data_IF_186815130180
#
_entry.id   IF_186815130180
#
_cell.length_a   1.000
_cell.length_b   1.000
_cell.length_c   1.000
_cell.angle_alpha   90.00
_cell.angle_beta   90.00
_cell.angle_gamma   90.00
#
_symmetry.space_group_name_H-M   'P 1'
#
loop_
_entity.id
_entity.type
_entity.pdbx_description
1 polymer ?
#
# COMPACT_ATOMS: atom_id res chain seq x y z
N UNK A 1 38.38 33.79 24.07
CA UNK A 1 38.56 32.80 24.61
C UNK A 1 37.82 31.50 23.42
N UNK A 2 39.06 30.50 23.23
CA UNK A 2 38.84 29.56 22.25
C UNK A 2 38.70 28.49 23.43
N UNK A 3 37.58 27.70 22.74
CA UNK A 3 37.21 26.48 23.63
C UNK A 3 37.23 25.38 23.03
N UNK A 4 38.51 24.32 22.47
CA UNK A 4 38.76 23.20 21.33
C UNK A 4 37.84 21.80 22.38
N UNK A 5 37.15 21.53 22.17
CA UNK A 5 36.72 20.23 22.62
C UNK A 5 37.49 19.06 21.68
N UNK A 6 37.96 17.87 22.09
CA UNK A 6 38.68 16.86 21.60
C UNK A 6 37.52 15.77 21.62
N UNK A 7 37.02 14.99 21.06
CA UNK A 7 36.01 13.74 21.02
C UNK A 7 36.83 12.92 21.13
N UNK A 8 37.03 11.55 21.80
CA UNK A 8 38.25 10.39 21.75
C UNK A 8 37.47 9.67 20.58
N UNK A 9 38.05 9.09 19.81
CA UNK A 9 37.93 8.47 18.76
C UNK A 9 37.95 6.90 18.79
N UNK A 10 37.88 6.48 19.63
CA UNK A 10 38.28 4.96 21.07
C UNK A 10 36.75 4.40 20.98
N UNK A 11 35.61 5.20 21.07
CA UNK A 11 34.57 4.52 21.61
C UNK A 11 33.72 3.62 20.34
N UNK A 12 33.84 4.55 19.07
CA UNK A 12 33.01 4.01 18.09
C UNK A 12 33.45 2.61 17.81
N UNK A 13 34.56 2.09 17.48
CA UNK A 13 35.57 0.89 17.71
C UNK A 13 35.23 -0.13 17.98
N UNK A 14 34.51 -0.11 19.58
CA UNK A 14 34.26 -1.28 20.15
C UNK A 14 32.65 -1.68 19.98
N UNK A 15 32.16 -0.67 19.37
CA UNK A 15 30.60 -1.03 19.31
C UNK A 15 30.18 -1.60 17.55
N UNK A 16 31.62 -1.37 16.91
CA UNK A 16 31.40 -2.18 15.37
C UNK A 16 31.72 -3.34 15.68
N UNK A 17 32.73 -3.58 16.78
CA UNK A 17 33.54 -5.00 16.85
C UNK A 17 32.57 -6.31 17.52
N UNK A 18 31.37 -5.92 18.49
CA UNK A 18 30.77 -6.61 19.31
C UNK A 18 29.58 -6.92 18.35
N UNK A 19 29.00 -6.16 17.35
CA UNK A 19 27.84 -6.29 16.59
C UNK A 19 28.55 -7.48 15.36
N UNK A 20 29.64 -7.68 14.77
CA UNK A 20 30.26 -8.17 14.22
C UNK A 20 30.59 -9.67 14.19
N UNK A 21 31.06 -10.07 15.93
CA UNK A 21 31.21 -11.49 16.78
C UNK A 21 29.45 -11.95 16.72
N UNK A 22 28.82 -11.15 17.10
CA UNK A 22 27.45 -11.24 17.32
C UNK A 22 27.22 -12.33 16.42
N UNK A 23 27.20 -11.59 15.03
CA UNK A 23 26.54 -12.26 13.35
C UNK A 23 27.36 -13.96 13.08
N UNK A 24 28.74 -13.63 13.50
CA UNK A 24 29.29 -14.65 13.22
C UNK A 24 29.47 -16.43 13.77
N UNK A 25 28.45 -15.81 15.54
CA UNK A 25 28.65 -17.40 16.45
C UNK A 25 27.21 -17.92 16.37
N UNK A 26 26.34 -17.27 15.07
CA UNK A 26 24.93 -18.11 14.91
C UNK A 26 24.65 -18.61 13.47
N UNK A 27 26.06 -18.47 12.67
CA UNK A 27 26.37 -18.91 11.14
C UNK A 27 26.41 -20.58 11.11
N UNK A 28 27.69 -20.63 12.66
CA UNK A 28 28.52 -21.71 12.73
C UNK A 28 27.99 -23.08 13.19
N UNK A 29 26.68 -23.55 13.57
CA UNK A 29 26.15 -24.51 14.68
C UNK A 29 24.56 -25.09 13.62
N UNK A 30 25.16 -25.90 12.95
CA UNK A 30 24.38 -26.75 11.63
C UNK A 30 25.02 -27.30 11.23
N UNK A 31 25.73 -28.41 11.19
CA UNK A 31 26.08 -29.72 10.71
C UNK A 31 26.94 -31.01 11.96
N UNK A 32 25.94 -31.84 11.81
CA UNK A 32 26.01 -33.20 11.97
C UNK A 32 24.81 -33.63 11.58
N UNK A 33 24.63 -35.12 10.89
CA UNK A 33 25.49 -35.62 10.49
C UNK A 33 24.83 -37.23 10.40
N UNK A 34 24.18 -37.82 9.12
CA UNK A 34 24.83 -39.17 9.08
C UNK A 34 24.28 -39.52 7.39
N UNK A 35 25.52 -40.04 7.36
CA UNK A 35 25.34 -40.73 5.82
C UNK A 35 25.61 -42.31 6.46
N UNK A 36 25.23 -43.54 6.06
CA UNK A 36 25.54 -44.43 4.98
C UNK A 36 24.35 -45.74 4.92
N UNK A 37 24.96 -46.69 3.97
CA UNK A 37 25.27 -46.71 2.53
C UNK A 37 24.63 -48.31 2.08
N UNK A 38 24.55 -48.30 0.74
CA UNK A 38 24.61 -49.63 -0.34
C UNK A 38 23.00 -49.57 -0.56
N UNK A 39 22.86 -49.99 -1.80
CA UNK A 39 23.65 -50.94 -2.42
C UNK A 39 23.35 -50.82 -4.11
N UNK A 40 24.51 -51.08 -5.26
CA UNK A 40 24.44 -50.97 -6.43
C UNK A 40 24.33 -52.98 -6.73
N UNK A 41 23.36 -53.26 -8.14
CA UNK A 41 23.83 -54.31 -8.81
C UNK A 41 22.90 -54.30 -10.19
N UNK A 42 23.61 -54.59 -11.35
CA UNK A 42 23.15 -54.43 -12.38
C UNK A 42 21.91 -55.30 -13.51
N UNK A 43 21.27 -54.88 -14.20
CA UNK A 43 20.85 -56.26 -14.99
C UNK A 43 20.54 -55.74 -16.33
N UNK A 44 20.89 -56.66 -17.43
CA UNK A 44 21.28 -56.81 -18.56
C UNK A 44 19.85 -56.28 -19.93
N UNK A 45 20.12 -56.31 -20.56
CA UNK A 45 19.16 -55.30 -22.12
C UNK A 45 18.30 -57.05 -22.52
N UNK A 46 16.85 -56.23 -23.09
CA UNK A 46 16.82 -56.35 -24.04
C UNK A 46 15.20 -55.57 -24.28
N UNK A 47 14.96 -55.18 -25.76
CA UNK A 47 13.67 -54.22 -26.15
C UNK A 47 12.78 -54.93 -26.71
N UNK A 48 11.21 -54.37 -26.49
CA UNK A 48 10.15 -54.94 -27.18
C UNK A 48 8.61 -54.32 -26.82
N UNK A 49 8.56 -53.24 -27.84
CA UNK A 49 6.27 -53.65 -27.89
C UNK A 49 6.12 -52.12 -27.67
N UNK A 50 5.96 -51.36 -28.86
CA UNK A 50 5.20 -50.26 -28.65
C UNK A 50 3.56 -50.95 -28.58
N UNK A 51 3.11 -50.23 -27.62
CA UNK A 51 1.78 -50.59 -27.50
C UNK A 51 1.13 -49.35 -27.18
N UNK A 52 0.28 -48.83 -27.39
CA UNK A 52 -0.58 -47.40 -28.01
C UNK A 52 -1.18 -46.88 -26.58
N UNK A 53 -0.57 -45.85 -25.50
CA UNK A 53 -0.58 -45.33 -24.59
C UNK A 53 -2.57 -44.87 -25.10
N UNK A 54 -3.02 -44.78 -24.29
CA UNK A 54 -4.64 -44.36 -24.05
C UNK A 54 -3.87 -42.87 -23.42
N UNK A 55 -4.69 -41.78 -23.82
CA UNK A 55 -4.12 -40.16 -23.32
C UNK A 55 -5.54 -40.46 -22.51
N UNK A 56 -4.84 -39.83 -21.08
CA UNK A 56 -5.62 -39.77 -20.08
C UNK A 56 -6.44 -38.27 -20.78
N UNK A 57 -7.93 -37.88 -20.17
CA UNK A 57 -8.47 -36.36 -20.41
C UNK A 57 -7.26 -35.53 -19.52
N UNK A 58 -6.71 -34.65 -20.68
CA UNK A 58 -6.38 -33.16 -20.26
C UNK A 58 -7.15 -32.80 -18.72
N UNK A 59 -6.76 -32.58 -17.80
CA UNK A 59 -7.91 -31.71 -16.84
C UNK A 59 -7.77 -30.45 -17.45
N UNK A 60 -9.07 -29.48 -16.25
CA UNK A 60 -9.09 -28.21 -16.73
C UNK A 60 -7.79 -27.65 -16.98
N UNK A 61 -7.61 -26.78 -18.60
CA UNK A 61 -6.83 -26.35 -19.13
C UNK A 61 -6.89 -24.83 -17.89
N UNK A 62 -6.11 -24.68 -16.84
CA UNK A 62 -5.97 -23.17 -16.46
C UNK A 62 -5.52 -21.76 -17.39
N UNK A 63 -6.69 -21.46 -17.36
CA UNK A 63 -6.66 -19.97 -18.01
C UNK A 63 -5.12 -19.25 -17.79
N UNK A 64 -4.48 -18.43 -18.54
CA UNK A 64 -3.54 -17.68 -18.31
C UNK A 64 -3.85 -16.81 -17.63
N UNK A 65 -3.38 -16.64 -15.75
CA UNK A 65 -3.63 -15.29 -15.33
C UNK A 65 -3.31 -14.30 -16.12
N UNK A 66 -4.41 -13.31 -15.92
CA UNK A 66 -4.50 -11.87 -15.93
C UNK A 66 -3.26 -11.42 -15.80
N UNK A 67 -2.74 -10.48 -16.59
CA UNK A 67 -1.06 -9.78 -16.56
C UNK A 67 -1.54 -8.47 -16.15
N UNK A 68 -1.15 -7.81 -14.92
CA UNK A 68 -1.56 -6.71 -14.47
C UNK A 68 -0.60 -5.22 -15.08
N UNK A 69 -0.96 -4.88 -15.90
CA UNK A 69 -0.32 -3.62 -16.52
C UNK A 69 -0.06 -2.35 -16.04
N UNK A 70 1.30 -1.95 -15.89
CA UNK A 70 1.93 -0.78 -14.99
C UNK A 70 2.68 -0.77 -13.75
N UNK A 71 2.25 -2.20 -13.28
CA UNK A 71 3.00 -2.69 -11.73
C UNK A 71 4.22 -3.81 -12.76
N UNK A 72 5.57 -2.94 -12.21
CA UNK A 72 6.74 -3.74 -12.68
C UNK A 72 8.01 -3.77 -11.58
N UNK A 73 7.59 -5.00 -11.49
CA UNK A 73 9.02 -5.80 -10.21
C UNK A 73 10.42 -4.98 -10.54
N UNK A 74 10.94 -4.75 -9.28
CA UNK A 74 12.12 -4.08 -9.15
C UNK A 74 13.18 -5.08 -9.08
N UNK A 75 14.29 -4.54 -10.53
CA UNK A 75 15.09 -5.31 -10.90
C UNK A 75 15.29 -5.98 -12.46
N UNK A 76 13.90 -6.91 -12.21
CA UNK A 76 13.93 -7.31 -13.88
C UNK A 76 12.49 -7.07 -14.74
N UNK A 77 12.43 -5.79 -14.05
CA UNK A 77 10.73 -5.29 -14.62
C UNK A 77 9.60 -6.18 -15.33
N UNK A 78 9.76 -7.48 -14.54
CA UNK A 78 8.35 -7.84 -15.20
C UNK A 78 7.31 -7.17 -14.85
N UNK A 79 5.51 -7.58 -15.27
CA UNK A 79 4.79 -7.05 -14.90
C UNK A 79 4.59 -8.01 -13.83
N UNK A 80 3.44 -7.54 -12.74
CA UNK A 80 2.66 -8.65 -11.62
C UNK A 80 1.66 -9.65 -12.18
N UNK A 81 1.80 -10.79 -12.23
CA UNK A 81 0.57 -12.01 -12.54
C UNK A 81 0.29 -12.49 -11.31
N UNK A 82 -1.37 -11.67 -11.01
CA UNK A 82 -2.01 -12.26 -10.04
C UNK A 82 -3.62 -11.65 -10.27
N UNK A 83 -4.18 -13.04 -10.45
CA UNK A 83 -5.69 -12.61 -9.85
C UNK A 83 -6.28 -13.72 -9.27
N UNK A 84 -7.07 -13.28 -8.54
CA UNK A 84 -7.86 -14.05 -7.57
C UNK A 84 -9.75 -14.39 -7.99
N UNK A 85 -10.44 -14.84 -7.49
CA UNK A 85 -11.57 -15.00 -7.45
C UNK A 85 -12.11 -14.59 -6.16
N UNK A 86 -11.62 -14.42 -5.31
CA UNK A 86 -12.12 -13.66 -4.03
C UNK A 86 -11.36 -12.91 -3.35
N UNK A 87 -11.18 -11.56 -2.80
CA UNK A 87 -10.22 -10.84 -2.37
C UNK A 87 -10.64 -10.22 -0.80
N UNK A 88 -9.97 -10.58 -0.13
CA UNK A 88 -10.67 -9.28 1.52
C UNK A 88 -9.79 -8.24 1.27
N UNK A 89 -9.66 -7.34 1.53
CA UNK A 89 -9.15 -5.91 1.09
C UNK A 89 -9.36 -5.58 2.54
N UNK A 90 -8.53 -5.78 3.52
CA UNK A 90 -8.46 -4.92 4.67
C UNK A 90 -7.74 -3.69 4.82
N UNK A 91 -8.47 -2.85 5.36
CA UNK A 91 -7.98 -1.19 5.43
C UNK A 91 -7.40 -1.46 6.96
N UNK A 92 -6.98 -0.59 7.10
CA UNK A 92 -6.15 0.24 8.54
C UNK A 92 -7.20 0.80 9.83
N UNK A 93 -8.73 0.47 9.40
CA UNK A 93 -9.64 1.54 9.91
C UNK A 93 -9.70 0.93 11.64
N UNK A 94 -9.77 1.74 12.68
CA UNK A 94 -10.26 1.23 14.08
C UNK A 94 -11.23 0.59 13.77
N UNK A 95 -12.30 0.69 13.41
CA UNK A 95 -13.38 -0.33 12.86
C UNK A 95 -13.39 -1.86 13.32
N UNK A 96 -12.27 -2.43 12.87
CA UNK A 96 -11.95 -3.70 12.95
C UNK A 96 -11.56 -3.73 14.09
N UNK A 97 -11.66 -3.29 14.96
CA UNK A 97 -11.38 -3.13 16.52
C UNK A 97 -12.25 -4.73 17.03
N UNK A 98 -11.58 -5.37 17.91
CA UNK A 98 -12.89 -6.23 18.19
C UNK A 98 -13.79 -7.49 17.56
N UNK A 99 -13.77 -7.20 15.98
CA UNK A 99 -14.75 -7.56 15.09
C UNK A 99 -14.64 -8.97 15.06
N UNK A 100 -13.57 -9.67 14.94
CA UNK A 100 -13.37 -11.39 15.37
C UNK A 100 -13.75 -11.66 14.18
N UNK A 101 -13.40 -11.02 12.93
CA UNK A 101 -13.39 -11.33 11.64
C UNK A 101 -12.47 -12.24 10.81
N UNK A 102 -11.06 -12.19 11.96
CA UNK A 102 -10.03 -12.92 10.72
C UNK A 102 -9.46 -14.24 10.51
N UNK A 103 -10.64 -15.16 10.85
CA UNK A 103 -10.93 -16.10 10.18
C UNK A 103 -11.60 -15.90 8.77
N UNK A 104 -12.27 -15.40 9.08
CA UNK A 104 -13.47 -14.83 7.22
C UNK A 104 -12.47 -14.39 6.70
N UNK A 105 -11.58 -13.03 7.06
CA UNK A 105 -10.79 -12.54 6.37
C UNK A 105 -9.05 -13.69 5.73
N UNK A 106 -9.16 -14.61 6.80
CA UNK A 106 -7.88 -15.78 5.89
C UNK A 106 -8.88 -16.97 4.64
N UNK A 107 -9.97 -16.95 5.04
CA UNK A 107 -11.12 -18.08 4.35
C UNK A 107 -10.68 -17.21 2.29
N UNK A 108 -10.26 -15.55 2.49
CA UNK A 108 -10.28 -15.47 0.88
C UNK A 108 -9.33 -16.00 0.53
N UNK A 109 -9.08 -16.32 -1.24
CA UNK A 109 -7.95 -16.60 -1.54
C UNK A 109 -7.03 -15.42 -1.53
N UNK A 110 -6.96 -14.36 -1.74
CA UNK A 110 -6.30 -13.46 -1.92
C UNK A 110 -6.51 -12.07 -0.40
N UNK A 111 -5.83 -12.22 0.33
CA UNK A 111 -5.69 -10.92 1.48
C UNK A 111 -4.89 -9.55 1.07
N UNK A 112 -5.60 -8.86 1.01
CA UNK A 112 -4.88 -7.41 0.51
C UNK A 112 -4.84 -6.29 1.47
N UNK A 113 -3.47 -6.22 1.86
CA UNK A 113 -3.41 -5.23 3.12
C UNK A 113 -2.28 -3.82 2.62
N UNK A 114 -2.22 -2.80 3.48
CA UNK A 114 -1.85 -1.49 2.99
C UNK A 114 -0.72 -1.74 4.05
N UNK A 115 0.40 -0.43 3.85
CA UNK A 115 1.66 0.08 4.62
C UNK A 115 1.78 -0.87 5.34
N UNK A 116 1.71 -0.06 6.48
CA UNK A 116 2.80 -1.08 7.81
C UNK A 116 1.25 -1.52 8.78
N UNK A 117 0.32 -1.54 8.53
CA UNK A 117 -0.86 -1.94 9.38
C UNK A 117 -0.48 -3.95 9.52
N UNK A 118 -0.31 -3.96 11.01
CA UNK A 118 0.26 -5.34 11.80
C UNK A 118 -1.15 -6.48 11.56
N UNK A 119 -0.43 -7.34 11.22
CA UNK A 119 -1.75 -9.18 11.43
C UNK A 119 -0.98 -8.68 13.35
N UNK A 120 0.33 -9.09 13.53
CA UNK A 120 0.77 -9.54 14.49
C UNK A 120 -0.12 -8.88 15.73
N UNK A 121 -0.63 -9.45 16.91
CA UNK A 121 -1.35 -9.02 17.90
C UNK A 121 -2.98 -8.57 17.55
N UNK A 122 -3.14 -8.33 16.30
CA UNK A 122 -4.65 -8.38 16.04
C UNK A 122 -5.59 -9.56 15.08
N UNK A 123 -4.88 -10.29 15.04
CA UNK A 123 -5.05 -12.00 14.29
C UNK A 123 -6.18 -12.28 14.22
N UNK A 124 -7.16 -11.96 15.64
CA UNK A 124 -8.55 -12.15 15.48
C UNK A 124 -9.69 -11.33 14.96
N UNK A 125 -9.06 -10.36 15.03
CA UNK A 125 -9.79 -8.92 14.07
C UNK A 125 -9.64 -8.99 13.08
N UNK A 126 -7.82 -9.42 12.30
CA UNK A 126 -8.02 -8.67 11.08
C UNK A 126 -6.89 -10.22 9.91
N UNK A 127 -7.30 -11.07 10.69
CA UNK A 127 -6.60 -12.39 10.26
C UNK A 127 -4.92 -12.04 10.11
N UNK A 128 -4.13 -13.62 9.65
CA UNK A 128 -3.11 -13.36 9.34
C UNK A 128 -2.57 -13.43 8.23
N UNK A 129 -3.14 -13.80 7.33
CA UNK A 129 -3.18 -13.55 5.69
C UNK A 129 -2.57 -12.85 5.21
N UNK A 130 -1.52 -12.29 4.51
CA UNK A 130 -1.43 -11.45 3.15
C UNK A 130 -0.71 -11.79 2.19
N UNK A 131 -1.65 -11.64 0.88
CA UNK A 131 -1.03 -12.20 -0.37
C UNK A 131 -0.46 -10.48 -1.47
N UNK A 132 -1.22 -9.59 -0.68
CA UNK A 132 -0.52 -8.23 -1.42
C UNK A 132 -0.78 -7.04 -0.56
N UNK A 133 0.58 -6.28 -0.72
CA UNK A 133 0.56 -5.71 0.24
C UNK A 133 0.77 -3.96 -0.45
N UNK A 134 -0.02 -3.24 -0.30
CA UNK A 134 0.08 -1.80 -1.35
C UNK A 134 0.65 -0.99 -0.22
N UNK A 135 2.03 -0.20 -0.45
CA UNK A 135 2.65 0.34 0.52
C UNK A 135 2.67 1.57 -0.20
N UNK A 136 2.37 2.78 0.37
CA UNK A 136 3.16 4.08 0.24
C UNK A 136 4.41 4.36 0.32
N UNK A 137 5.21 5.17 -0.30
CA UNK A 137 6.54 5.86 -0.20
C UNK A 137 7.20 6.21 1.03
N UNK A 138 6.04 6.84 1.44
CA UNK A 138 6.50 7.43 2.80
C UNK A 138 6.48 6.41 4.09
N UNK A 139 5.66 5.48 3.90
CA UNK A 139 5.56 4.34 5.06
C UNK A 139 6.90 2.97 4.70
N UNK A 140 7.21 3.20 3.74
CA UNK A 140 8.89 1.97 3.71
C UNK A 140 9.48 2.21 4.93
N UNK A 141 9.93 3.44 5.22
CA UNK A 141 10.80 2.65 6.84
C UNK A 141 10.22 2.17 7.81
N UNK A 142 8.83 2.48 8.15
CA UNK A 142 8.19 1.99 8.47
C UNK A 142 8.27 0.37 8.51
N UNK A 143 7.61 -0.25 7.37
CA UNK A 143 7.40 -1.42 6.55
C UNK A 143 8.55 -2.22 7.05
N UNK A 144 9.76 -1.54 6.67
CA UNK A 144 11.60 -2.30 6.76
C UNK A 144 11.67 -2.76 8.39
N UNK A 145 11.33 -1.37 9.18
CA UNK A 145 11.24 -1.63 10.56
C UNK A 145 10.23 -3.46 11.28
N UNK A 146 9.27 -3.23 10.18
CA UNK A 146 8.20 -4.42 10.78
C UNK A 146 9.14 -6.27 10.26
N UNK A 147 10.50 -6.02 11.17
CA UNK A 147 10.95 -7.37 10.07
C UNK A 147 10.28 -8.53 10.54
N UNK A 148 9.76 -8.68 11.31
CA UNK A 148 8.89 -9.78 11.60
C UNK A 148 7.91 -10.20 10.66
N UNK A 149 6.85 -9.12 10.15
CA UNK A 149 5.93 -8.83 9.44
C UNK A 149 6.61 -9.39 7.91
N UNK A 150 7.42 -8.65 7.36
CA UNK A 150 8.42 -9.08 5.94
C UNK A 150 8.66 -10.43 6.01
N UNK A 151 9.53 -10.89 7.09
CA UNK A 151 9.90 -12.23 7.03
C UNK A 151 9.47 -12.97 6.70
N UNK A 152 8.03 -12.75 7.70
CA UNK A 152 7.05 -14.32 7.64
C UNK A 152 5.85 -13.56 6.60
N UNK A 153 5.60 -13.05 6.04
CA UNK A 153 4.69 -12.33 5.37
C UNK A 153 5.50 -13.98 3.82
N UNK A 154 4.75 -14.13 4.27
CA UNK A 154 5.11 -16.43 3.13
C UNK A 154 5.72 -15.68 1.88
N UNK A 155 6.30 -17.14 1.72
CA UNK A 155 7.32 -16.64 0.21
C UNK A 155 6.62 -16.01 -0.90
N UNK A 156 5.36 -15.63 -1.13
CA UNK A 156 4.48 -15.39 -2.11
C UNK A 156 3.67 -14.10 -1.58
N UNK A 157 4.17 -13.13 -0.74
CA UNK A 157 3.54 -12.45 -0.55
C UNK A 157 4.24 -11.23 -1.76
N UNK A 158 3.27 -10.60 -2.50
CA UNK A 158 3.57 -9.59 -3.45
C UNK A 158 3.80 -8.15 -2.79
N UNK A 159 4.19 -7.43 -2.79
CA UNK A 159 4.71 -6.06 -2.20
C UNK A 159 4.22 -4.99 -3.21
N UNK A 160 3.53 -4.24 -3.61
CA UNK A 160 3.60 -3.22 -4.79
C UNK A 160 3.53 -1.43 -3.93
N UNK A 161 4.79 -1.00 -4.44
CA UNK A 161 5.30 0.62 -3.86
C UNK A 161 4.81 1.36 -4.65
N UNK A 162 3.84 2.80 -4.19
CA UNK A 162 3.55 3.61 -4.96
C UNK A 162 4.25 4.92 -4.23
N UNK A 163 4.21 5.98 -5.47
CA UNK A 163 5.13 6.82 -4.75
C UNK A 163 5.24 8.13 -5.62
N UNK A 164 5.46 9.57 -5.71
CA UNK A 164 5.93 10.77 -6.92
C UNK A 164 7.26 10.14 -7.24
N UNK A 165 6.74 10.80 -8.70
CA UNK A 165 8.12 10.20 -9.79
C UNK A 165 9.34 10.98 -9.16
N UNK A 166 9.30 11.51 -8.21
CA UNK A 166 10.66 12.47 -7.75
C UNK A 166 11.44 10.92 -6.68
N UNK A 167 10.35 10.10 -6.17
CA UNK A 167 10.85 9.31 -5.40
C UNK A 167 11.22 8.00 -5.87
N UNK A 168 10.97 7.81 -6.83
CA UNK A 168 10.43 6.63 -7.88
C UNK A 168 11.57 6.43 -9.12
N UNK A 169 12.28 7.80 -9.30
CA UNK A 169 13.01 7.50 -10.15
C UNK A 169 14.03 6.21 -10.44
N UNK A 170 14.79 6.00 -11.29
CA UNK A 170 14.98 4.81 -11.61
C UNK A 170 16.76 5.28 -12.10
N UNK A 171 17.27 6.38 -11.73
CA UNK A 171 18.37 7.14 -12.51
C UNK A 171 19.43 7.25 -10.97
N UNK A 172 19.17 6.90 -10.06
CA UNK A 172 19.74 6.29 -8.92
C UNK A 172 19.28 7.80 -8.28
N UNK A 173 18.25 9.05 -8.71
CA UNK A 173 18.08 9.81 -7.72
C UNK A 173 16.71 9.62 -6.72
N UNK A 174 16.15 8.44 -7.47
CA UNK A 174 15.40 7.91 -6.83
C UNK A 174 15.22 7.44 -5.33
N UNK A 175 15.18 7.63 -3.86
CA UNK A 175 15.88 7.28 -2.90
C UNK A 175 14.69 6.11 -2.15
N UNK A 176 13.45 6.28 -2.50
CA UNK A 176 13.18 4.75 -2.51
C UNK A 176 13.13 3.63 -3.33
N UNK A 177 13.06 3.95 -4.72
CA UNK A 177 13.46 2.95 -5.82
C UNK A 177 14.88 2.72 -4.97
N UNK A 178 16.01 3.40 -4.94
CA UNK A 178 17.28 3.19 -4.44
C UNK A 178 17.16 1.83 -3.13
N UNK A 179 16.23 2.35 -2.44
CA UNK A 179 15.89 1.37 -1.15
C UNK A 179 15.58 0.51 -1.47
N UNK A 180 14.71 0.29 -2.41
CA UNK A 180 13.89 -0.93 -2.55
C UNK A 180 14.94 -2.23 -3.65
N UNK A 181 15.65 -1.28 -4.55
CA UNK A 181 16.75 -2.13 -5.11
C UNK A 181 17.55 -2.90 -3.69
N UNK A 182 17.97 -2.32 -2.98
CA UNK A 182 18.94 -2.81 -1.72
C UNK A 182 17.96 -3.98 -1.25
N UNK A 183 16.27 -3.77 -1.13
CA UNK A 183 15.80 -4.16 -0.25
C UNK A 183 15.56 -5.79 -1.14
N UNK A 184 15.49 -6.02 -2.31
CA UNK A 184 15.70 -6.88 -3.30
C UNK A 184 17.12 -7.71 -3.35
N UNK A 185 18.17 -6.98 -3.53
CA UNK A 185 19.77 -7.38 -3.36
C UNK A 185 19.44 -8.63 -1.91
N UNK A 186 19.00 -7.85 -1.47
CA UNK A 186 18.96 -8.63 0.52
C UNK A 186 17.97 -9.66 0.40
N UNK A 187 16.96 -9.52 -0.16
CA UNK A 187 15.65 -10.30 -0.10
C UNK A 187 15.58 -10.79 -0.97
N UNK A 188 16.53 -11.64 -1.85
CA UNK A 188 15.98 -12.27 -3.93
C UNK A 188 14.60 -12.73 -3.35
N UNK A 189 14.18 -13.22 -2.40
CA UNK A 189 12.60 -14.28 -2.50
C UNK A 189 11.99 -13.61 -2.74
N UNK A 190 11.71 -12.33 -1.97
CA UNK A 190 10.65 -11.19 -1.99
C UNK A 190 10.47 -10.27 -2.91
N UNK A 191 9.15 -10.48 -3.73
CA UNK A 191 7.80 -10.21 -4.78
C UNK A 191 7.47 -8.59 -4.49
N UNK A 192 9.11 -7.96 -5.58
CA UNK A 192 9.01 -6.40 -4.64
C UNK A 192 8.76 -6.14 -6.19
N UNK A 193 7.38 -5.13 -6.33
CA UNK A 193 6.92 -4.31 -7.59
C UNK A 193 6.80 -2.65 -7.26
N UNK A 194 6.46 -2.22 -8.56
CA UNK A 194 6.05 -0.66 -8.14
C UNK A 194 5.11 -0.13 -9.37
N UNK A 195 4.56 0.69 -8.80
CA UNK A 195 3.46 1.32 -9.99
C UNK A 195 3.81 2.12 -10.95
N UNK A 196 4.09 2.14 -11.69
CA UNK A 196 4.77 2.70 -12.99
C UNK A 196 4.24 4.09 -13.22
N UNK A 197 5.55 5.33 -13.99
CA UNK A 197 4.91 6.60 -13.46
C UNK A 197 3.61 6.73 -14.88
N UNK A 198 3.43 5.81 -15.61
CA UNK A 198 2.05 5.94 -16.51
C UNK A 198 0.97 5.67 -16.17
N UNK A 199 0.96 4.24 -15.01
CA UNK A 199 -0.05 3.64 -14.47
C UNK A 199 -0.57 4.78 -13.52
N UNK A 200 0.70 4.90 -12.39
CA UNK A 200 -0.08 6.60 -11.54
C UNK A 200 -0.84 7.60 -12.23
N UNK A 201 -0.67 7.71 -13.43
CA UNK A 201 -1.28 9.02 -14.51
C UNK A 201 -2.79 8.75 -14.46
N UNK A 202 -2.73 7.48 -15.01
CA UNK A 202 -3.76 6.61 -15.34
C UNK A 202 -4.53 6.73 -13.80
N UNK A 203 -3.96 6.60 -12.62
CA UNK A 203 -4.61 6.46 -11.68
C UNK A 203 -5.28 7.74 -11.00
N UNK A 204 -4.31 8.86 -11.29
CA UNK A 204 -4.91 10.61 -11.30
C UNK A 204 -6.28 10.60 -12.71
N UNK A 205 -5.97 9.93 -13.91
CA UNK A 205 -7.25 10.50 -14.73
C UNK A 205 -8.60 9.51 -14.08
N UNK A 206 -8.43 8.32 -13.60
CA UNK A 206 -9.67 7.80 -13.09
C UNK A 206 -10.10 8.05 -12.16
N UNK A 207 -9.44 8.89 -11.44
CA UNK A 207 -9.80 10.18 -9.61
C UNK A 207 -10.81 11.07 -10.24
N UNK A 208 -9.99 11.66 -11.07
CA UNK A 208 -10.73 12.94 -12.77
C UNK A 208 -11.79 12.40 -12.51
N UNK A 209 -11.67 11.10 -13.48
CA UNK A 209 -13.66 11.04 -13.73
C UNK A 209 -14.51 10.48 -13.20
N UNK A 210 -14.07 10.01 -11.92
CA UNK A 210 -15.17 9.28 -11.23
C UNK A 210 -16.02 10.75 -10.34
N UNK A 211 -14.80 11.54 -10.31
CA UNK A 211 -15.13 12.89 -9.35
C UNK A 211 -15.68 14.07 -9.67
N UNK A 212 -14.50 14.23 -11.20
CA UNK A 212 -14.91 15.79 -11.41
C UNK A 212 -13.82 16.67 -11.03
N UNK A 213 -13.25 16.39 -10.13
CA UNK A 213 -11.89 16.39 -9.63
C UNK A 213 -10.80 16.37 -10.08
N UNK A 214 -9.73 17.50 -10.59
CA UNK A 214 -8.05 17.43 -10.75
C UNK A 214 -7.75 17.39 -9.91
N UNK A 215 -7.32 16.29 -9.42
CA UNK A 215 -6.08 16.10 -7.97
C UNK A 215 -4.80 16.85 -7.94
N UNK A 216 -4.44 17.39 -8.91
CA UNK A 216 -2.96 18.51 -8.74
C UNK A 216 -3.74 19.72 -8.59
N UNK A 217 -4.79 20.02 -9.42
CA UNK A 217 -5.23 21.46 -9.21
C UNK A 217 -5.88 21.71 -7.66
N UNK A 218 -6.27 20.68 -7.10
CA UNK A 218 -7.36 20.79 -6.13
C UNK A 218 -5.86 20.64 -4.75
N UNK A 219 -4.52 20.01 -5.13
CA UNK A 219 -3.73 20.14 -4.50
C UNK A 219 -3.69 19.04 -3.59
N UNK A 220 -3.72 18.22 -3.91
CA UNK A 220 -4.89 17.07 -3.13
C UNK A 220 -3.54 15.36 -3.16
N UNK A 221 -3.63 14.61 -2.53
CA UNK A 221 -2.94 12.84 -2.46
C UNK A 221 -4.07 12.28 -2.91
N UNK A 222 -4.22 11.25 -3.46
CA UNK A 222 -4.70 9.67 -3.48
C UNK A 222 -4.32 9.30 -2.42
N UNK A 223 -4.94 8.47 -1.71
CA UNK A 223 -4.61 7.41 -0.41
C UNK A 223 -4.27 6.33 -0.67
N UNK A 224 -3.34 5.80 -0.23
CA UNK A 224 -3.00 4.71 0.27
C UNK A 224 -4.33 3.57 -0.44
N UNK A 225 -5.68 3.78 0.52
CA UNK A 225 -7.09 2.83 0.03
C UNK A 225 -6.96 3.56 -1.59
N UNK A 226 -7.40 4.39 -2.31
CA UNK A 226 -7.66 4.63 -3.37
C UNK A 226 -6.90 3.46 -4.66
N UNK A 227 -5.43 3.74 -4.26
CA UNK A 227 -4.41 2.85 -5.02
C UNK A 227 -4.81 1.48 -4.79
N UNK A 228 -5.17 0.82 -3.58
CA UNK A 228 -5.09 -0.76 -3.01
C UNK A 228 -6.94 -0.83 -4.01
N UNK A 229 -7.78 -0.44 -3.86
CA UNK A 229 -9.34 -0.44 -4.38
C UNK A 229 -9.04 -0.87 -5.42
N UNK A 230 -8.83 0.21 -6.45
CA UNK A 230 -8.26 0.38 -7.98
C UNK A 230 -7.58 -1.45 -8.29
N UNK A 231 -6.18 -0.90 -7.73
CA UNK A 231 -5.51 -2.73 -8.07
C UNK A 231 -6.73 -4.08 -7.51
N UNK A 232 -7.56 -4.13 -6.75
CA UNK A 232 -8.26 -4.46 -6.12
C UNK A 232 -9.52 -5.26 -7.15
N UNK A 233 -10.07 -4.16 -7.96
CA UNK A 233 -10.89 -3.86 -9.04
C UNK A 233 -9.90 -4.57 -10.37
N UNK A 234 -9.11 -4.47 -10.59
CA UNK A 234 -8.54 -5.10 -11.76
C UNK A 234 -7.65 -6.50 -11.69
N UNK A 235 -7.80 -7.05 -9.91
CA UNK A 235 -7.38 -8.28 -9.77
C UNK A 235 -8.35 -9.14 -9.43
N UNK A 236 -9.50 -8.62 -8.53
CA UNK A 236 -10.66 -10.03 -8.10
C UNK A 236 -11.68 -10.12 -8.62
N UNK A 237 -12.24 -10.88 -8.93
CA UNK A 237 -13.79 -11.46 -9.27
C UNK A 237 -14.72 -10.88 -8.77
N UNK A 238 -14.50 -10.70 -7.05
CA UNK A 238 -15.04 -10.50 -5.63
C UNK A 238 -14.33 -9.75 -4.68
N UNK A 239 -15.01 -8.82 -4.37
CA UNK A 239 -14.58 -7.80 -3.04
C UNK A 239 -15.06 -7.27 -2.13
N UNK A 240 -14.52 -8.16 -0.89
CA UNK A 240 -14.99 -8.04 0.41
C UNK A 240 -14.44 -7.27 1.32
N UNK A 241 -14.04 -5.84 1.53
CA UNK A 241 -14.14 -4.64 2.08
C UNK A 241 -13.99 -4.66 3.70
N UNK A 242 -13.36 -4.70 4.43
CA UNK A 242 -13.35 -4.61 5.85
C UNK A 242 -12.85 -3.63 6.53
N UNK A 243 -13.54 -3.03 7.41
CA UNK A 243 -13.26 -2.04 7.90
C UNK A 243 -13.30 -0.10 6.93
N UNK A 244 -14.39 -0.51 6.88
CA UNK A 244 -14.56 1.44 6.11
C UNK A 244 -16.15 1.80 5.77
N UNK A 245 -16.14 2.55 6.43
CA UNK A 245 -17.49 3.00 6.90
C UNK A 245 -18.34 3.57 5.52
N UNK A 246 -19.30 3.89 5.43
CA UNK A 246 -19.99 4.78 4.14
C UNK A 246 -19.74 5.97 4.64
N UNK A 247 -19.34 6.74 2.67
CA UNK A 247 -19.18 8.18 3.11
C UNK A 247 -19.87 9.17 3.55
N UNK A 248 -20.96 8.88 4.02
CA UNK A 248 -21.61 9.75 5.11
C UNK A 248 -21.58 9.60 6.83
N UNK A 249 -20.86 8.65 7.34
CA UNK A 249 -20.73 8.20 8.19
C UNK A 249 -20.55 9.67 9.45
N UNK A 250 -19.55 10.37 8.82
CA UNK A 250 -19.20 11.09 9.33
C UNK A 250 -19.71 12.60 9.40
N UNK A 251 -21.40 12.29 9.17
CA UNK A 251 -22.00 13.72 9.08
C UNK A 251 -23.08 13.39 10.10
N UNK A 252 -23.27 11.75 10.82
CA UNK A 252 -24.00 11.63 11.19
C UNK A 252 -23.63 11.97 12.79
N UNK A 253 -24.40 12.87 13.95
CA UNK A 253 -24.00 12.86 14.94
C UNK A 253 -23.40 11.86 16.14
N UNK A 254 -24.26 10.59 15.83
CA UNK A 254 -24.30 9.51 16.72
C UNK A 254 -23.29 8.45 16.44
N UNK A 255 -22.61 8.42 15.85
CA UNK A 255 -21.38 7.95 15.48
C UNK A 255 -20.83 7.83 16.90
N UNK A 256 -20.06 6.11 17.32
CA UNK A 256 -18.59 6.04 17.93
C UNK A 256 -17.55 6.89 17.52
N UNK A 257 -16.80 7.34 19.00
CA UNK A 257 -15.82 7.73 18.64
C UNK A 257 -14.73 6.52 18.61
N UNK A 258 -13.89 6.74 17.30
CA UNK A 258 -12.97 5.03 17.08
C UNK A 258 -11.71 5.81 16.73
N UNK A 259 -10.40 5.01 17.44
CA UNK A 259 -9.28 5.52 16.83
C UNK A 259 -9.50 5.43 15.70
N UNK A 260 -8.21 6.11 14.33
CA UNK A 260 -7.86 5.76 12.27
C UNK A 260 -7.57 4.64 12.60
N UNK A 261 -6.67 4.35 13.47
CA UNK A 261 -5.99 3.47 13.19
C UNK A 261 -6.68 1.79 14.06
N UNK A 262 -6.56 0.61 13.70
CA UNK A 262 -7.14 -0.71 14.44
C UNK A 262 -5.98 -0.97 15.28
N UNK A 263 -4.21 -0.67 14.94
CA UNK A 263 -3.38 -0.63 15.97
C UNK A 263 -2.66 0.27 16.78
N UNK A 264 -3.29 1.98 16.73
CA UNK A 264 -3.16 2.98 17.50
C UNK A 264 -4.18 3.33 18.54
N UNK A 265 -4.43 2.69 19.41
CA UNK A 265 -5.54 2.55 20.16
C UNK A 265 -5.74 4.16 20.76
N UNK A 266 -4.62 4.57 21.00
CA UNK A 266 -4.46 6.12 21.43
C UNK A 266 -4.26 6.81 20.71
N UNK A 267 -3.88 6.71 18.90
CA UNK A 267 -4.45 7.82 18.12
C UNK A 267 -4.86 8.37 17.63
N UNK A 268 -5.50 9.19 16.72
CA UNK A 268 -6.12 10.73 16.42
C UNK A 268 -7.78 9.70 16.23
N UNK A 269 -8.82 10.57 16.28
CA UNK A 269 -10.10 10.07 15.92
C UNK A 269 -10.18 9.82 14.68
N UNK A 270 -11.29 9.11 14.24
CA UNK A 270 -11.24 8.43 12.87
C UNK A 270 -11.96 9.17 11.76
N UNK A 271 -13.11 10.09 12.18
CA UNK A 271 -14.01 10.78 11.78
C UNK A 271 -13.08 12.34 11.81
N UNK A 272 -12.81 12.66 12.82
CA UNK A 272 -11.64 13.91 13.13
C UNK A 272 -10.86 13.91 12.16
N UNK A 273 -9.83 12.86 11.45
CA UNK A 273 -8.87 12.50 10.59
C UNK A 273 -10.15 12.59 9.43
N UNK A 274 -10.71 11.99 9.19
CA UNK A 274 -11.44 12.25 7.85
C UNK A 274 -11.58 13.70 7.06
N UNK A 275 -12.10 14.45 7.87
CA UNK A 275 -12.85 15.35 7.91
C UNK A 275 -11.69 16.84 7.63
N UNK A 276 -10.55 16.26 8.99
CA UNK A 276 -10.08 17.41 8.77
C UNK A 276 -8.88 17.34 7.26
N UNK A 277 -8.60 16.30 6.56
CA UNK A 277 -8.27 15.63 5.17
C UNK A 277 -9.19 16.28 3.89
N UNK A 278 -10.16 15.44 4.19
CA UNK A 278 -11.49 16.48 3.46
C UNK A 278 -11.24 17.60 2.97
N UNK A 279 -11.28 18.64 4.36
CA UNK A 279 -11.47 19.81 3.58
C UNK A 279 -10.16 20.85 3.98
N UNK A 280 -9.13 20.21 3.93
CA UNK A 280 -8.08 21.02 3.77
C UNK A 280 -7.36 21.35 2.48
N UNK A 281 -6.94 22.53 2.27
CA UNK A 281 -6.81 23.15 0.89
C UNK A 281 -4.91 23.93 1.05
N UNK A 282 -4.03 23.33 1.99
CA UNK A 282 -2.79 22.99 2.10
C UNK A 282 -2.21 21.93 2.36
N UNK A 283 -1.06 21.89 2.26
CA UNK A 283 -0.25 20.96 2.64
C UNK A 283 -0.94 19.12 1.96
N UNK A 284 0.11 18.15 2.25
CA UNK A 284 -0.47 16.76 1.89
C UNK A 284 -1.36 16.18 2.79
N UNK A 285 -2.67 16.95 2.24
CA UNK A 285 -4.11 15.79 2.40
C UNK A 285 -4.87 14.84 1.59
N UNK A 286 -5.68 14.02 1.83
CA UNK A 286 -6.44 13.39 1.03
C UNK A 286 -8.25 13.31 1.05
N UNK A 287 -8.74 12.95 -0.05
CA UNK A 287 -9.98 13.40 0.06
C UNK A 287 -10.61 12.00 0.24
N UNK A 288 -10.23 10.96 1.76
CA UNK A 288 -10.98 10.04 2.03
C UNK A 288 -12.67 9.67 2.34
N UNK A 289 -13.44 10.78 2.25
CA UNK A 289 -14.84 10.93 1.84
C UNK A 289 -15.12 10.59 0.17
N UNK A 290 -14.61 11.69 0.04
CA UNK A 290 -14.79 11.82 -1.82
C UNK A 290 -14.49 10.36 -2.48
N UNK A 291 -13.42 10.01 -2.12
CA UNK A 291 -12.48 8.25 -2.62
C UNK A 291 -14.03 7.14 -2.48
N UNK A 292 -14.37 7.29 -0.96
CA UNK A 292 -15.53 6.25 0.04
C UNK A 292 -16.87 6.30 -1.43
N UNK A 293 -17.26 7.81 -2.04
CA UNK A 293 -18.05 7.92 -2.71
C UNK A 293 -17.93 7.69 -3.85
N UNK A 294 -16.60 7.19 -4.51
CA UNK A 294 -16.73 6.95 -5.65
C UNK A 294 -16.80 5.04 -5.06
N UNK A 295 -15.94 4.38 -4.28
CA UNK A 295 -16.10 2.96 -3.83
C UNK A 295 -17.53 2.46 -3.61
N UNK A 296 -18.55 3.32 -3.15
CA UNK A 296 -19.86 3.13 -2.93
C UNK A 296 -20.72 3.21 -4.37
N UNK A 297 -20.13 4.48 -5.76
CA UNK A 297 -20.84 4.08 -7.15
C UNK A 297 -20.11 2.83 -8.01
N UNK A 298 -18.52 2.45 -7.43
CA UNK A 298 -18.03 1.32 -7.82
C UNK A 298 -18.94 -0.21 -7.64
N UNK A 299 -19.01 -0.31 -6.12
CA UNK A 299 -19.93 -1.03 -5.56
C UNK A 299 -21.45 -1.18 -5.87
N UNK A 300 -21.88 -0.59 -6.59
CA UNK A 300 -23.50 -0.67 -7.31
C UNK A 300 -23.25 -1.38 -8.77
N UNK A 301 -22.02 -1.83 -9.74
CA UNK A 301 -22.00 -2.00 -10.76
C UNK A 301 -21.03 -3.09 -10.82
N UNK A 302 -20.01 -3.42 -9.42
CA UNK A 302 -18.80 -4.32 -9.46
C UNK A 302 -19.64 -5.13 -7.86
N UNK A 303 -18.79 -6.42 -7.72
CA UNK A 303 -19.08 -7.26 -6.96
C UNK A 303 -18.57 -7.18 -5.59
N UNK A 304 -18.71 -5.76 -4.73
CA UNK A 304 -17.55 -5.06 -4.29
C UNK A 304 -18.87 -5.10 -2.37
N UNK A 305 -18.31 -6.03 -1.49
CA UNK A 305 -19.31 -5.95 -0.32
C UNK A 305 -18.38 -5.12 0.56
N UNK A 306 -19.23 -4.58 1.50
CA UNK A 306 -17.73 -4.00 2.64
C UNK A 306 -18.65 -4.47 3.71
N UNK A 307 -17.83 -4.55 5.04
CA UNK A 307 -17.88 -4.92 6.56
C UNK A 307 -17.06 -4.70 7.29
N UNK A 308 -17.86 -4.54 8.50
CA UNK A 308 -17.47 -3.73 9.84
C UNK A 308 -16.90 -2.54 9.60
N UNK A 309 -18.04 -1.08 9.64
CA UNK A 309 -19.53 -1.43 9.65
C UNK A 309 -20.22 -2.02 8.16
N UNK A 310 -21.09 -3.29 8.37
CA UNK A 310 -21.61 -4.03 6.91
C UNK A 310 -22.26 -2.54 6.54
N UNK A 311 -22.66 -2.35 5.17
CA UNK A 311 -23.48 -1.38 4.80
C UNK A 311 -23.28 -1.52 3.10
N UNK A 312 -24.21 -0.88 2.19
CA UNK A 312 -24.53 -1.26 0.90
C UNK A 312 -24.95 0.41 0.43
N UNK A 313 -24.34 0.46 -0.72
CA UNK A 313 -24.66 1.74 -1.21
C UNK A 313 -26.37 1.97 -1.64
N UNK A 314 -26.76 3.57 -1.05
CA UNK A 314 -27.91 2.94 -1.55
C UNK A 314 -28.48 2.99 -3.30
N UNK A 315 -29.41 2.76 -3.57
CA UNK A 315 -29.72 2.56 -4.77
C UNK A 315 -29.84 3.45 -5.95
N UNK A 316 -29.46 3.53 -6.94
CA UNK A 316 -29.30 4.97 -7.70
C UNK A 316 -30.62 5.37 -8.04
N UNK A 317 -30.67 6.06 -7.29
CA UNK A 317 -32.66 7.15 -7.60
C UNK A 317 -32.23 6.68 -9.12
N UNK A 318 -33.39 7.18 -10.08
CA UNK A 318 -33.84 6.83 -11.63
C UNK A 318 -33.58 8.41 -12.04
N UNK A 319 -32.31 9.02 -12.07
CA UNK A 319 -32.50 9.69 -13.55
C UNK A 319 -31.54 11.09 -12.95
N UNK A 320 -31.15 10.80 -11.54
CA UNK A 320 -29.68 12.37 -11.88
C UNK A 320 -28.61 12.10 -11.05
N UNK A 321 -27.50 12.28 -11.82
CA UNK A 321 -26.22 11.81 -11.11
C UNK A 321 -25.83 13.02 -10.11
N UNK A 322 -25.96 13.35 -8.94
CA UNK A 322 -26.37 13.56 -7.85
C UNK A 322 -24.69 14.54 -8.05
N UNK A 323 -24.73 15.95 -8.59
CA UNK A 323 -23.51 16.57 -8.08
C UNK A 323 -22.08 16.11 -6.48
N UNK A 324 -21.28 16.18 -6.83
CA UNK A 324 -20.23 16.08 -6.21
C UNK A 324 -20.57 17.55 -5.44
N UNK A 325 -20.37 17.20 -4.12
CA UNK A 325 -21.11 18.56 -2.85
C UNK A 325 -20.36 19.22 -3.60
N UNK A 326 -21.08 20.65 -3.98
CA UNK A 326 -20.89 21.78 -5.11
C UNK A 326 -19.72 22.25 -3.89
N UNK A 327 -18.21 22.70 -5.06
CA UNK A 327 -16.93 23.86 -4.57
C UNK A 327 -17.40 24.84 -5.11
N UNK A 328 -18.30 26.07 -4.17
CA UNK A 328 -18.57 27.33 -4.52
C UNK A 328 -17.32 28.06 -4.70
N UNK A 329 -17.35 28.89 -6.28
CA UNK A 329 -16.13 29.69 -6.44
C UNK A 329 -17.10 31.29 -6.59
N UNK A 330 -15.80 31.51 -5.33
CA UNK A 330 -16.41 33.26 -5.46
C UNK A 330 -15.15 34.23 -4.32
N UNK A 331 -14.26 34.57 -4.69
CA UNK A 331 -14.41 35.98 -6.27
C UNK A 331 -12.67 36.48 -7.00
N UNK A 332 -12.54 36.28 -7.73
CA UNK A 332 -11.52 37.28 -8.10
C UNK A 332 -11.84 38.44 -7.80
N UNK A 333 -11.12 39.29 -7.65
CA UNK A 333 -11.02 40.84 -7.98
C UNK A 333 -9.94 41.29 -8.58
N UNK A 334 -10.12 41.37 -10.09
CA UNK A 334 -9.43 42.32 -11.09
C UNK A 334 -11.03 43.25 -12.10
N UNK A 335 -11.01 44.48 -11.53
CA UNK A 335 -10.38 45.69 -12.03
C UNK A 335 -11.32 46.71 -11.17
N UNK A 336 -10.26 47.44 -10.76
CA UNK A 336 -11.06 48.95 -10.31
C UNK A 336 -10.19 49.68 -10.24
N UNK A 337 -9.92 50.79 -11.11
CA UNK A 337 -8.58 51.61 -10.98
C UNK A 337 -8.03 52.58 -9.40
N UNK A 338 -6.80 53.30 -10.08
CA UNK A 338 -5.83 53.99 -9.28
C UNK A 338 -6.47 54.74 -8.22
N UNK A 339 -5.90 54.71 -7.05
CA UNK A 339 -5.19 56.43 -6.51
C UNK A 339 -3.79 55.74 -5.84
N UNK A 340 -3.10 57.28 -5.82
CA UNK A 340 -1.65 56.96 -5.77
C UNK A 340 -1.40 56.83 -4.12
N UNK A 341 -0.02 56.44 -3.47
CA UNK A 341 0.26 56.45 -2.39
C UNK A 341 1.94 55.83 -2.35
N UNK A 342 2.81 56.52 -2.41
CA UNK A 342 4.06 55.91 -2.01
C UNK A 342 4.94 55.33 -1.14
N UNK A 343 5.49 54.92 -1.21
CA UNK A 343 6.95 54.53 -0.59
C UNK A 343 7.40 53.41 0.01
N UNK A 344 8.36 52.39 -0.06
CA UNK A 344 8.91 51.37 1.25
C UNK A 344 9.69 50.24 0.42
N UNK A 345 10.47 50.10 -0.65
CA UNK A 345 11.62 49.57 -0.94
C UNK A 345 12.15 48.35 -0.16
N UNK A 346 12.31 46.92 0.50
CA UNK A 346 13.27 46.30 0.66
C UNK A 346 13.29 45.14 0.06
N UNK A 347 14.29 44.75 0.01
CA UNK A 347 14.51 43.66 -1.24
C UNK A 347 13.98 42.23 -0.30
N UNK A 348 14.16 41.27 -1.33
CA UNK A 348 14.25 39.72 -1.52
C UNK A 348 15.44 39.29 -0.69
N UNK A 349 15.49 38.42 -0.17
CA UNK A 349 16.46 37.50 0.27
C UNK A 349 16.54 36.22 0.21
N UNK A 350 16.78 35.46 -0.61
CA UNK A 350 16.57 33.99 -1.27
C UNK A 350 16.67 32.97 -0.02
N UNK A 351 15.87 32.25 0.19
CA UNK A 351 16.23 30.74 1.67
C UNK A 351 15.74 30.13 1.23
N UNK A 352 16.60 29.16 0.37
CA UNK A 352 16.36 27.59 0.25
C UNK A 352 16.48 26.75 1.68
N UNK A 353 15.78 26.41 1.83
CA UNK A 353 15.22 25.33 3.29
C UNK A 353 14.55 24.15 2.62
N UNK A 354 15.45 23.03 1.96
CA UNK A 354 14.79 21.80 2.50
C UNK A 354 13.85 21.46 3.30
N UNK A 355 12.06 20.87 3.52
CA UNK A 355 11.81 20.72 4.52
C UNK A 355 11.49 19.34 4.42
N UNK A 356 12.08 18.24 5.05
CA UNK A 356 11.53 16.97 5.02
C UNK A 356 10.66 16.77 5.42
N UNK A 357 9.23 16.35 5.09
CA UNK A 357 7.88 16.40 5.25
C UNK A 357 7.59 14.85 6.15
N UNK A 358 7.18 15.06 7.25
CA UNK A 358 6.84 13.60 7.92
C UNK A 358 5.13 13.52 7.72
N UNK A 359 4.96 13.06 6.00
CA UNK A 359 3.62 12.61 6.25
C UNK A 359 3.07 11.62 6.91
N UNK A 360 2.07 11.78 7.65
CA UNK A 360 1.17 10.88 8.23
C UNK A 360 0.52 9.98 7.15
N UNK A 361 1.18 8.24 7.56
CA UNK A 361 0.52 7.41 6.92
C UNK A 361 -1.30 7.38 6.33
N UNK A 362 -2.06 7.90 5.37
CA UNK A 362 -3.15 7.70 4.85
C UNK A 362 -2.66 6.45 4.25
N UNK A 363 -3.48 5.61 5.19
CA UNK A 363 -4.17 3.97 4.85
C UNK A 363 -5.44 4.43 4.39
#
# INVERSE_FOLDING_TARGET
>A
MNMKIRVCQGVSGIIFVTMVTSFMLVYNNGSFGNRSPSSSSPSSRRPNGTAPTKKKPDGPRRLPTPTLEGYTSVMDHKPLKMHCGTCALVTSSGQLTGSRRGEEIDRSECVIRMNDAPSVNHQRDVGRRTSLRVVAHSSLQRVLRSRQELLNASQDTAFVFWGPNSCMRRDGKGHVYNNLRLLKQLLPKLKVYIISRVKMLKFDELFKKETGIDRKSSNSWLSTGWFTMAIAVELCGRIDVYGMVPPDYCRSPSHPSLPYHYYEPSGPDECSMYLSHERSRRGSHHRFLTEKAVFADWARTLDIHFHRPDWEPAAAANGSRAPAPGWIPGSNPETGERTSGAVGRVKARDGSRGSSWQGGVAA
#
